data_IF_899637005202
#
_entry.id   IF_899637005202
#
_cell.length_a   1.000
_cell.length_b   1.000
_cell.length_c   1.000
_cell.angle_alpha   90.00
_cell.angle_beta   90.00
_cell.angle_gamma   90.00
#
_symmetry.space_group_name_H-M   'P 1'
#
loop_
_entity.id
_entity.type
_entity.pdbx_description
1 polymer ?
#
# COMPACT_ATOMS: atom_id res chain seq x y z
N UNK A 1 -25.05 15.03 50.79
CA UNK A 1 -26.22 15.49 51.09
C UNK A 1 -26.75 16.56 49.98
N UNK A 2 -27.28 16.57 49.13
CA UNK A 2 -28.86 15.97 49.12
C UNK A 2 -29.23 15.40 48.03
N UNK A 3 -30.35 14.63 48.17
CA UNK A 3 -31.35 14.21 47.67
C UNK A 3 -32.53 14.67 47.19
N UNK A 4 -33.00 15.22 46.16
CA UNK A 4 -33.95 16.13 45.94
C UNK A 4 -34.84 14.68 45.93
N UNK A 5 -36.15 14.64 46.76
CA UNK A 5 -37.18 13.75 46.31
C UNK A 5 -38.32 14.75 45.18
N UNK A 6 -38.87 13.52 44.37
CA UNK A 6 -39.81 13.78 43.91
C UNK A 6 -40.77 13.05 43.71
N UNK A 7 -42.20 12.58 44.49
CA UNK A 7 -42.90 11.66 45.06
C UNK A 7 -43.75 11.54 43.70
N UNK A 8 -44.57 10.64 43.60
CA UNK A 8 -45.66 10.53 42.71
C UNK A 8 -45.83 10.73 41.59
N UNK A 9 -46.39 9.90 40.14
CA UNK A 9 -47.61 9.82 39.94
C UNK A 9 -47.68 8.34 38.98
N UNK A 10 -48.31 7.29 39.95
CA UNK A 10 -48.69 6.39 39.00
C UNK A 10 -49.74 6.75 38.06
N UNK A 11 -49.56 6.40 37.12
CA UNK A 11 -50.68 6.22 35.80
C UNK A 11 -50.31 4.86 35.14
N UNK A 12 -51.25 3.53 35.31
CA UNK A 12 -51.42 2.53 34.63
C UNK A 12 -52.22 2.87 33.29
N UNK A 13 -51.30 2.46 32.22
CA UNK A 13 -51.64 2.06 30.90
C UNK A 13 -51.05 1.24 30.30
N UNK A 14 -51.95 0.23 30.72
CA UNK A 14 -51.79 -0.42 29.82
C UNK A 14 -51.90 -0.60 28.27
N UNK A 15 -51.13 -1.05 27.50
CA UNK A 15 -50.85 -0.86 26.06
C UNK A 15 -49.68 -1.23 25.48
N UNK A 16 -49.63 -2.47 24.90
CA UNK A 16 -49.25 -3.09 23.93
C UNK A 16 -47.87 -2.68 23.64
N UNK A 17 -46.60 -3.74 24.07
CA UNK A 17 -45.01 -3.94 23.06
C UNK A 17 -45.28 -4.17 22.09
N UNK A 18 -45.05 -2.71 20.78
CA UNK A 18 -44.59 -2.91 19.81
C UNK A 18 -43.21 -2.94 19.83
N UNK A 19 -42.64 -4.29 19.92
CA UNK A 19 -41.38 -4.94 19.46
C UNK A 19 -41.16 -4.12 18.28
N UNK A 20 -40.10 -3.48 18.18
CA UNK A 20 -39.32 -3.01 16.92
C UNK A 20 -38.30 -3.75 16.91
N UNK A 21 -39.19 -4.78 15.69
CA UNK A 21 -38.14 -5.98 15.72
C UNK A 21 -37.42 -5.16 14.51
N UNK A 22 -35.92 -4.66 14.58
CA UNK A 22 -35.08 -4.17 13.51
C UNK A 22 -34.73 -5.05 12.55
N UNK A 23 -35.39 -5.38 10.96
CA UNK A 23 -34.76 -6.26 10.73
C UNK A 23 -33.35 -6.26 9.97
N UNK A 24 -32.60 -7.37 10.97
CA UNK A 24 -31.15 -7.46 10.35
C UNK A 24 -31.20 -8.14 8.93
N UNK A 25 -30.67 -7.50 8.43
CA UNK A 25 -30.59 -7.60 6.83
C UNK A 25 -29.49 -8.43 6.49
N UNK A 26 -29.34 -9.73 6.54
CA UNK A 26 -28.49 -10.89 6.32
C UNK A 26 -29.16 -11.07 5.05
N UNK A 27 -28.69 -10.43 3.61
CA UNK A 27 -28.49 -10.87 2.33
C UNK A 27 -27.48 -10.24 1.33
N UNK A 28 -26.64 -11.17 1.09
CA UNK A 28 -26.04 -11.48 0.13
C UNK A 28 -24.66 -10.21 -0.05
N UNK A 29 -23.74 -10.19 0.12
CA UNK A 29 -22.22 -9.94 -0.01
C UNK A 29 -22.26 -10.57 -1.45
N UNK A 30 -23.09 -10.57 -2.62
CA UNK A 30 -22.21 -10.69 -4.11
C UNK A 30 -21.51 -9.60 -4.42
N UNK A 31 -20.10 -9.37 -3.48
CA UNK A 31 -19.49 -8.14 -4.48
C UNK A 31 -18.78 -8.16 -5.85
N UNK A 32 -19.36 -7.60 -6.74
CA UNK A 32 -19.74 -8.09 -8.22
C UNK A 32 -17.88 -8.25 -8.30
N UNK A 33 -16.87 -8.93 -8.01
CA UNK A 33 -15.24 -8.38 -7.97
C UNK A 33 -14.81 -9.48 -9.27
N UNK A 34 -15.61 -9.07 -10.44
CA UNK A 34 -14.50 -9.54 -11.69
C UNK A 34 -14.95 -8.72 -12.77
N UNK A 35 -15.23 -7.51 -12.96
CA UNK A 35 -15.51 -6.89 -13.77
C UNK A 35 -15.05 -5.14 -13.93
N UNK A 36 -14.58 -4.75 -12.74
CA UNK A 36 -14.46 -3.39 -12.64
C UNK A 36 -12.96 -3.23 -12.54
N UNK A 37 -12.04 -4.37 -12.35
CA UNK A 37 -10.49 -4.44 -12.47
C UNK A 37 -10.16 -4.66 -13.93
N UNK A 38 -10.47 -4.80 -14.92
CA UNK A 38 -10.21 -4.84 -16.61
C UNK A 38 -10.30 -3.68 -17.30
N UNK A 39 -11.37 -2.85 -16.81
CA UNK A 39 -11.54 -1.72 -17.50
C UNK A 39 -11.22 -0.32 -17.81
N UNK A 40 -9.93 -0.33 -16.69
CA UNK A 40 -9.18 0.91 -16.50
C UNK A 40 -7.71 0.84 -16.86
N UNK A 41 -8.08 -0.15 -17.56
CA UNK A 41 -5.84 -0.53 -17.66
C UNK A 41 -5.77 0.48 -19.49
N UNK A 42 -5.14 1.65 -19.58
CA UNK A 42 -5.34 2.44 -20.62
C UNK A 42 -4.39 1.37 -21.46
N UNK A 43 -4.71 1.55 -22.88
CA UNK A 43 -4.13 0.47 -23.92
C UNK A 43 -2.23 0.95 -24.20
N UNK A 44 -1.77 -0.15 -23.88
CA UNK A 44 -0.32 0.21 -24.45
C UNK A 44 0.09 0.86 -25.32
N UNK A 45 0.85 1.91 -25.77
CA UNK A 45 0.88 2.27 -26.77
C UNK A 45 2.48 3.07 -26.99
N UNK A 46 3.35 3.07 -27.89
CA UNK A 46 4.67 3.49 -28.05
C UNK A 46 4.78 4.79 -27.07
N UNK A 47 3.99 5.98 -27.08
CA UNK A 47 3.72 7.26 -26.32
C UNK A 47 3.89 6.67 -24.83
N UNK A 48 2.92 5.78 -24.38
CA UNK A 48 2.58 5.61 -23.02
C UNK A 48 3.74 4.84 -22.24
N UNK A 49 4.60 3.78 -22.77
CA UNK A 49 5.95 3.30 -22.98
C UNK A 49 6.66 4.22 -22.73
N UNK A 50 7.26 4.98 -23.74
CA UNK A 50 8.30 6.38 -23.24
C UNK A 50 7.67 7.17 -21.90
N UNK A 51 6.84 7.09 -21.70
CA UNK A 51 6.46 8.35 -20.49
C UNK A 51 6.70 7.29 -19.54
N UNK A 52 6.45 6.14 -19.45
CA UNK A 52 6.83 5.07 -18.36
C UNK A 52 8.42 5.30 -18.13
N UNK A 53 9.26 4.93 -19.14
CA UNK A 53 10.96 4.93 -18.96
C UNK A 53 11.13 6.31 -18.90
N UNK A 54 10.34 7.44 -19.07
CA UNK A 54 10.94 8.69 -18.14
C UNK A 54 10.42 8.91 -17.14
N UNK A 55 9.62 8.14 -16.51
CA UNK A 55 9.24 8.58 -15.17
C UNK A 55 10.15 7.68 -14.50
N UNK A 56 10.53 6.30 -14.66
CA UNK A 56 11.28 5.45 -13.93
C UNK A 56 12.93 6.02 -14.05
N UNK A 57 12.99 6.52 -14.44
CA UNK A 57 14.50 7.34 -14.83
C UNK A 57 14.19 8.70 -13.89
N UNK A 58 13.26 9.14 -13.54
CA UNK A 58 12.88 10.30 -12.46
C UNK A 58 12.82 10.07 -10.93
N UNK A 59 12.61 8.79 -11.13
CA UNK A 59 12.34 8.20 -9.74
C UNK A 59 13.66 7.46 -8.92
N UNK A 60 14.22 6.92 -10.22
CA UNK A 60 15.39 6.04 -9.47
C UNK A 60 16.52 7.36 -9.43
N UNK A 61 16.57 8.20 -9.76
CA UNK A 61 17.21 9.20 -9.58
C UNK A 61 17.44 9.97 -8.15
N UNK A 62 15.47 10.07 -7.73
CA UNK A 62 15.25 10.79 -6.59
C UNK A 62 15.33 10.28 -5.32
N UNK A 63 14.96 8.83 -5.21
CA UNK A 63 15.11 7.77 -4.54
C UNK A 63 15.25 6.70 -4.58
N UNK A 64 15.56 5.48 -3.48
CA UNK A 64 16.35 4.44 -3.85
C UNK A 64 14.77 3.50 -4.11
N UNK A 65 14.49 2.60 -5.25
CA UNK A 65 13.34 1.54 -5.32
C UNK A 65 14.07 0.47 -5.71
N UNK A 66 13.33 -0.82 -5.37
CA UNK A 66 13.21 -2.15 -5.65
C UNK A 66 12.84 -1.89 -7.22
N UNK A 67 12.99 -2.98 -7.66
CA UNK A 67 12.68 -3.15 -9.36
C UNK A 67 11.02 -3.26 -9.02
N UNK A 68 10.38 -4.27 -8.03
CA UNK A 68 8.71 -4.32 -7.79
C UNK A 68 8.54 -3.44 -7.22
N UNK A 69 8.86 -2.24 -6.08
CA UNK A 69 8.42 -0.82 -5.87
C UNK A 69 8.56 0.34 -6.89
N UNK A 70 9.29 0.61 -7.48
CA UNK A 70 9.16 1.25 -9.27
C UNK A 70 8.15 1.12 -9.84
N UNK A 71 7.83 -0.59 -10.30
CA UNK A 71 6.73 -1.21 -10.86
C UNK A 71 4.58 -0.52 -10.47
N UNK A 72 5.70 -0.84 -8.58
CA UNK A 72 4.52 -0.06 -8.14
C UNK A 72 4.26 0.81 -7.95
N UNK A 73 5.25 2.00 -8.34
CA UNK A 73 5.06 3.37 -7.89
C UNK A 73 4.41 3.78 -9.76
N UNK A 74 4.63 3.38 -10.17
CA UNK A 74 4.35 3.64 -11.95
C UNK A 74 2.98 3.13 -11.97
N UNK A 75 2.29 1.84 -11.64
CA UNK A 75 1.11 2.15 -11.42
C UNK A 75 0.25 3.07 -10.79
N UNK A 76 0.29 3.36 -9.67
CA UNK A 76 0.37 4.38 -9.03
C UNK A 76 -0.07 5.62 -9.30
N UNK A 77 1.15 5.63 -10.32
CA UNK A 77 0.72 7.31 -11.52
C UNK A 77 0.22 7.19 -12.50
N UNK A 78 -0.32 5.98 -12.44
CA UNK A 78 -1.92 5.53 -13.78
C UNK A 78 -1.11 4.90 -14.81
N UNK A 79 -0.22 4.59 -14.82
CA UNK A 79 0.50 3.48 -16.00
C UNK A 79 -0.53 2.31 -15.67
N UNK A 80 -0.55 1.74 -17.17
CA UNK A 80 -0.60 -0.17 -16.94
C UNK A 80 0.48 -0.87 -16.32
N UNK A 81 -0.12 -1.71 -15.62
CA UNK A 81 1.01 -2.51 -14.89
C UNK A 81 2.24 -2.92 -16.32
N UNK A 82 1.58 -3.24 -17.54
CA UNK A 82 2.50 -3.60 -18.72
C UNK A 82 3.35 -2.37 -18.96
N UNK A 83 2.73 -1.01 -18.83
CA UNK A 83 3.55 -0.27 -19.36
C UNK A 83 4.46 0.31 -18.06
N UNK A 84 4.46 0.22 -16.93
CA UNK A 84 5.23 0.01 -15.67
C UNK A 84 6.21 -0.67 -15.64
N UNK A 85 5.77 -2.17 -16.13
CA UNK A 85 6.71 -3.23 -16.12
C UNK A 85 7.46 -2.67 -17.44
N UNK A 86 7.13 -2.38 -18.70
CA UNK A 86 8.48 -2.03 -19.90
C UNK A 86 9.10 -0.63 -19.53
N UNK A 87 8.75 0.11 -18.43
CA UNK A 87 9.38 1.13 -18.54
C UNK A 87 10.57 1.24 -17.15
N UNK A 88 9.98 0.16 -16.47
CA UNK A 88 11.37 -0.39 -15.68
C UNK A 88 12.02 -1.09 -16.06
N UNK A 89 11.81 -2.14 -17.15
CA UNK A 89 12.49 -3.24 -17.39
C UNK A 89 13.36 -2.47 -19.05
N UNK A 90 13.10 -0.96 -19.00
CA UNK A 90 14.02 -0.57 -20.42
C UNK A 90 14.96 0.99 -19.77
N UNK A 91 15.03 0.64 -18.36
CA UNK A 91 16.11 1.65 -17.58
C UNK A 91 17.47 0.60 -17.16
N UNK A 92 18.89 1.37 -17.34
CA UNK A 92 19.39 0.63 -16.74
C UNK A 92 19.86 0.96 -15.30
N UNK A 93 19.75 0.26 -14.25
CA UNK A 93 19.94 0.27 -13.06
C UNK A 93 20.72 -0.75 -12.59
N UNK A 94 21.44 -0.65 -11.07
CA UNK A 94 22.24 -1.69 -10.37
C UNK A 94 21.14 -1.65 -9.79
N UNK A 95 20.82 -3.01 -9.52
CA UNK A 95 19.26 -2.93 -8.00
C UNK A 95 20.21 -2.97 -7.12
N UNK A 96 21.26 -3.55 -6.89
CA UNK A 96 22.11 -3.89 -5.50
C UNK A 96 22.66 -2.89 -5.13
N UNK A 97 23.11 -1.64 -6.02
CA UNK A 97 23.49 -0.21 -5.21
C UNK A 97 22.31 0.39 -4.63
N UNK A 98 21.17 -0.28 -5.42
CA UNK A 98 19.42 0.57 -5.13
C UNK A 98 19.29 -0.11 -4.06
N UNK A 99 19.50 -1.12 -3.06
CA UNK A 99 19.47 -1.95 -1.88
C UNK A 99 20.23 -0.89 -1.11
N UNK A 100 21.17 -1.05 -1.19
CA UNK A 100 22.60 -0.17 -0.55
C UNK A 100 22.00 1.53 0.01
N UNK A 101 21.60 2.20 -1.21
CA UNK A 101 20.86 3.49 -0.73
C UNK A 101 19.85 3.19 0.41
N UNK A 102 19.15 2.50 -0.44
CA UNK A 102 18.02 2.23 0.67
C UNK A 102 18.51 1.62 2.04
N UNK A 103 19.08 1.01 2.58
CA UNK A 103 19.82 0.37 3.28
C UNK A 103 20.42 2.12 4.30
N UNK A 104 21.46 2.02 3.72
CA UNK A 104 21.87 3.80 4.01
C UNK A 104 20.87 4.58 3.98
N UNK A 105 19.48 4.71 3.65
CA UNK A 105 18.80 5.77 4.21
C UNK A 105 18.17 5.70 5.23
N UNK A 106 17.47 4.39 5.32
CA UNK A 106 16.76 4.18 6.71
C UNK A 106 17.73 4.27 8.10
N UNK A 107 19.08 3.96 8.31
CA UNK A 107 19.80 4.15 9.07
C UNK A 107 20.44 5.62 9.13
N UNK A 108 19.95 6.64 8.19
CA UNK A 108 20.07 8.10 8.83
C UNK A 108 19.28 8.66 8.99
N UNK A 109 18.20 7.82 9.26
CA UNK A 109 16.83 8.23 9.94
C UNK A 109 16.15 7.85 11.48
N UNK A 110 16.96 5.85 11.18
CA UNK A 110 16.44 5.87 12.61
C UNK A 110 17.50 4.17 12.11
N UNK A 111 17.88 3.82 14.34
CA UNK A 111 18.25 2.43 14.26
C UNK A 111 17.61 1.53 13.53
N UNK A 112 18.39 0.35 12.88
CA UNK A 112 18.24 -0.75 12.46
C UNK A 112 19.07 -2.20 13.38
N UNK A 113 18.84 -3.23 13.50
CA UNK A 113 19.36 -4.24 13.67
C UNK A 113 19.64 -5.05 12.32
N UNK A 114 21.19 -5.81 11.99
CA UNK A 114 21.23 -5.83 10.60
C UNK A 114 20.00 -6.67 9.75
N UNK A 115 19.63 -7.35 10.98
CA UNK A 115 18.28 -8.61 10.30
C UNK A 115 17.03 -7.77 9.92
N UNK A 116 16.83 -6.80 11.35
CA UNK A 116 15.72 -6.08 10.73
C UNK A 116 15.86 -5.08 9.39
N UNK A 117 16.67 -4.49 9.14
CA UNK A 117 17.23 -4.05 8.04
C UNK A 117 16.71 -4.93 7.03
N UNK A 118 17.08 -5.85 6.56
CA UNK A 118 17.28 -7.06 5.68
C UNK A 118 15.83 -7.39 5.43
N UNK A 119 14.88 -7.45 6.38
CA UNK A 119 13.58 -8.09 6.50
C UNK A 119 13.14 -6.22 6.03
N UNK A 120 13.52 -5.32 6.18
CA UNK A 120 12.81 -3.97 5.51
C UNK A 120 12.88 -3.84 3.87
N UNK A 121 13.89 -4.36 3.71
CA UNK A 121 14.52 -4.03 2.02
C UNK A 121 13.95 -5.01 1.37
N UNK A 122 13.41 -6.54 2.33
CA UNK A 122 12.59 -7.59 1.58
C UNK A 122 11.06 -6.89 1.54
N UNK A 123 10.55 -6.29 2.59
CA UNK A 123 9.68 -5.54 2.85
C UNK A 123 9.51 -4.51 1.32
N UNK A 124 9.62 -3.87 1.02
CA UNK A 124 10.17 -2.83 0.02
C UNK A 124 10.43 -2.96 -1.43
N UNK A 125 10.08 -4.88 -1.42
CA UNK A 125 10.21 -5.31 -3.00
C UNK A 125 11.93 -5.45 -3.59
N UNK A 126 12.31 -5.97 -2.45
CA UNK A 126 13.79 -6.21 -3.11
C UNK A 126 13.74 -7.85 -2.99
N UNK A 127 14.81 -8.57 -3.88
CA UNK A 127 15.24 -9.45 -3.25
C UNK A 127 15.75 -9.89 -2.21
N UNK A 128 15.93 -11.53 -1.81
CA UNK A 128 16.71 -11.39 -0.77
C UNK A 128 18.02 -11.07 -0.59
N UNK A 129 18.81 -11.43 -2.24
CA UNK A 129 19.96 -11.19 -2.37
C UNK A 129 20.57 -9.77 -2.11
N UNK A 130 19.40 -9.07 -2.83
CA UNK A 130 19.74 -7.54 -3.01
C UNK A 130 19.19 -7.14 -1.27
N UNK A 131 18.44 -7.57 -0.91
CA UNK A 131 18.69 -6.89 0.40
C UNK A 131 20.21 -7.29 1.44
N UNK A 132 20.27 -8.46 1.51
CA UNK A 132 21.29 -8.82 1.94
C UNK A 132 22.44 -8.05 1.64
N UNK A 133 22.66 -7.75 0.36
CA UNK A 133 23.63 -6.89 -0.50
C UNK A 133 23.47 -5.77 0.11
N UNK A 134 22.40 -5.26 0.33
CA UNK A 134 22.29 -3.74 0.46
C UNK A 134 22.77 -3.29 2.45
N UNK A 135 22.32 -4.43 3.41
CA UNK A 135 22.89 -4.39 4.65
C UNK A 135 24.27 -4.48 4.80
N UNK A 136 24.81 -4.93 4.13
CA UNK A 136 26.07 -5.69 3.76
C UNK A 136 27.10 -4.37 3.42
N UNK A 137 26.49 -3.19 2.78
CA UNK A 137 27.29 -2.25 2.19
C UNK A 137 27.24 -1.16 3.12
N UNK A 138 26.23 -1.30 4.52
CA UNK A 138 26.12 0.00 5.49
C UNK A 138 26.88 -0.17 6.62
N UNK A 139 27.84 -1.22 7.12
CA UNK A 139 28.86 -1.31 7.72
C UNK A 139 28.18 -1.75 9.13
N UNK A 140 27.09 -2.30 9.38
CA UNK A 140 25.94 -3.01 10.33
C UNK A 140 25.98 -4.15 10.54
#
# INVERSE_FOLDING_TARGET
MKRTHYTAISLLVTGLTLSVATPFIADAVTRPTTKLSAEHRAPMSPGSQQNAVRMAQKYIAMSPFSRKGLIEQLQYEGFSLEDATYGVDNITVDWNAQAAKHAQKYLNMSAFSRQGLMEQLIYEGYTPAQAQYGVASTGI
#
